data_IF_198643279547
#
_entry.id   IF_198643279547
#
_cell.length_a   1.000
_cell.length_b   1.000
_cell.length_c   1.000
_cell.angle_alpha   90.00
_cell.angle_beta   90.00
_cell.angle_gamma   90.00
#
_symmetry.space_group_name_H-M   'P 1'
#
loop_
_entity.id
_entity.type
_entity.pdbx_description
1 polymer ?
#
# COMPACT_ATOMS: atom_id res chain seq x y z
N UNK A 1 -12.36 -17.36 22.98
CA UNK A 1 -11.40 -15.21 22.60
C UNK A 1 -11.41 -15.55 20.83
N UNK A 2 -12.13 -14.95 19.85
CA UNK A 2 -12.08 -14.26 18.28
C UNK A 2 -10.75 -14.63 17.71
N UNK A 3 -10.28 -15.45 17.09
CA UNK A 3 -9.18 -15.13 16.41
C UNK A 3 -9.00 -14.10 15.27
N UNK A 4 -7.76 -13.76 16.03
CA UNK A 4 -7.72 -11.95 14.87
C UNK A 4 -7.60 -12.36 13.31
N UNK A 5 -7.00 -13.08 13.47
CA UNK A 5 -6.72 -13.69 11.81
C UNK A 5 -7.09 -13.08 10.81
N UNK A 6 -8.53 -12.67 11.03
CA UNK A 6 -9.67 -12.20 9.74
C UNK A 6 -9.44 -10.72 9.87
N UNK A 7 -8.52 -9.76 10.76
CA UNK A 7 -8.04 -8.33 10.73
C UNK A 7 -7.31 -7.97 9.62
N UNK A 8 -5.88 -8.38 9.03
CA UNK A 8 -5.17 -8.11 8.00
C UNK A 8 -5.41 -7.27 7.19
N UNK A 9 -6.66 -7.50 6.46
CA UNK A 9 -7.33 -6.73 5.14
C UNK A 9 -8.12 -5.53 5.78
N UNK A 10 -8.62 -5.18 6.84
CA UNK A 10 -9.07 -4.01 7.35
C UNK A 10 -7.61 -3.03 7.01
N UNK A 11 -6.52 -3.39 7.25
CA UNK A 11 -5.32 -2.23 7.48
C UNK A 11 -5.38 -2.02 6.09
N UNK A 12 -5.37 -1.92 5.08
CA UNK A 12 -5.37 -1.25 3.69
C UNK A 12 -6.70 -0.92 3.48
N UNK A 13 -7.69 -2.04 3.72
CA UNK A 13 -9.27 -1.71 3.12
C UNK A 13 -9.34 -0.17 3.74
N UNK A 14 -9.27 0.34 4.88
CA UNK A 14 -9.67 1.03 5.56
C UNK A 14 -9.37 2.59 5.11
N UNK A 15 -8.19 2.62 4.36
CA UNK A 15 -7.51 3.93 4.01
C UNK A 15 -8.20 3.49 2.12
N UNK A 16 -8.16 2.51 1.58
CA UNK A 16 -8.72 2.50 0.38
C UNK A 16 -10.56 2.70 0.71
N UNK A 17 -11.13 2.28 1.38
CA UNK A 17 -12.78 3.22 1.23
C UNK A 17 -12.79 4.58 1.50
N UNK A 18 -11.47 4.97 2.26
CA UNK A 18 -12.09 6.27 2.94
C UNK A 18 -11.28 7.05 1.31
N UNK A 19 -10.02 6.39 0.52
CA UNK A 19 -10.03 7.37 -0.59
C UNK A 19 -11.12 7.11 -1.71
N UNK A 20 -12.01 6.10 -1.52
CA UNK A 20 -13.24 6.29 -2.71
C UNK A 20 -14.15 6.78 -2.50
N UNK A 21 -14.40 7.15 -0.99
CA UNK A 21 -15.45 7.94 -0.55
C UNK A 21 -15.08 8.88 -0.92
N UNK A 22 -13.80 9.49 -0.68
CA UNK A 22 -13.35 11.48 -0.59
C UNK A 22 -12.93 11.45 -2.45
N UNK A 23 -13.08 10.60 -3.49
CA UNK A 23 -12.71 10.57 -4.96
C UNK A 23 -14.47 10.91 -5.40
N UNK A 24 -15.02 10.21 -4.92
CA UNK A 24 -16.82 10.29 -5.28
C UNK A 24 -17.38 11.61 -4.64
N UNK A 25 -17.16 11.68 -3.60
CA UNK A 25 -17.74 12.94 -2.60
C UNK A 25 -17.31 13.72 -1.82
N UNK A 26 -15.80 13.92 -2.05
CA UNK A 26 -15.23 14.61 -1.43
C UNK A 26 -15.29 16.21 -1.96
N UNK A 27 -16.01 16.76 -2.66
CA UNK A 27 -16.58 17.97 -3.30
C UNK A 27 -17.65 18.33 -2.15
N UNK A 28 -18.28 16.96 -1.73
CA UNK A 28 -19.34 17.35 -0.86
C UNK A 28 -19.24 17.53 0.83
N UNK A 29 -18.45 16.85 0.76
CA UNK A 29 -17.36 16.87 2.26
C UNK A 29 -16.70 17.65 3.01
N UNK A 30 -16.07 18.60 1.79
CA UNK A 30 -15.14 19.62 2.10
C UNK A 30 -14.52 19.27 3.44
N UNK A 31 -14.11 20.11 4.24
CA UNK A 31 -13.29 19.75 5.47
C UNK A 31 -13.27 18.26 6.00
N UNK A 32 -14.29 17.99 6.29
CA UNK A 32 -14.99 16.69 6.31
C UNK A 32 -13.93 15.49 5.70
N UNK A 33 -13.53 15.73 4.37
CA UNK A 33 -12.76 14.54 4.05
C UNK A 33 -11.13 14.24 4.49
N UNK A 34 -10.79 15.23 4.81
CA UNK A 34 -9.63 15.40 5.54
C UNK A 34 -9.51 14.63 7.16
N UNK A 35 -10.10 14.95 7.71
CA UNK A 35 -10.64 14.25 9.04
C UNK A 35 -10.81 12.72 8.48
N UNK A 36 -11.98 12.31 7.94
CA UNK A 36 -12.39 10.85 7.39
C UNK A 36 -10.95 10.01 7.28
N UNK A 37 -10.18 11.33 6.14
CA UNK A 37 -9.30 10.03 5.37
C UNK A 37 -7.67 10.42 6.92
N UNK A 38 -7.58 10.84 7.61
CA UNK A 38 -6.55 10.80 9.06
C UNK A 38 -7.57 9.61 9.55
N UNK A 39 -8.60 9.77 10.27
CA UNK A 39 -9.11 8.88 10.91
C UNK A 39 -8.78 7.44 10.31
N UNK A 40 -8.75 7.26 9.07
CA UNK A 40 -9.03 5.90 8.28
C UNK A 40 -7.84 4.91 8.75
N UNK A 41 -6.61 6.18 8.53
CA UNK A 41 -5.25 5.64 8.56
C UNK A 41 -5.01 5.93 10.21
N UNK A 42 -5.00 6.17 11.05
CA UNK A 42 -5.35 6.12 12.26
C UNK A 42 -5.61 4.93 12.88
N UNK A 43 -7.03 4.50 12.66
CA UNK A 43 -7.60 3.68 12.69
C UNK A 43 -6.77 2.46 11.81
N UNK A 44 -6.34 2.55 10.61
CA UNK A 44 -5.58 1.10 10.62
C UNK A 44 -3.88 1.28 11.08
N UNK A 45 -3.92 2.71 11.44
CA UNK A 45 -2.93 2.05 12.40
C UNK A 45 -2.90 1.48 14.08
N UNK A 46 -4.41 1.43 14.36
CA UNK A 46 -4.15 0.87 15.96
C UNK A 46 -4.60 -0.95 15.89
N UNK A 47 -5.24 -0.73 14.29
CA UNK A 47 -5.41 -1.83 13.93
C UNK A 47 -4.10 -3.03 13.50
N UNK A 48 -3.28 -1.82 12.79
CA UNK A 48 -1.50 -2.93 12.64
C UNK A 48 -1.16 -2.87 14.34
N UNK A 49 -1.74 -2.18 15.30
CA UNK A 49 -0.58 -2.61 16.43
C UNK A 49 -0.89 -3.61 16.85
N UNK A 50 -2.48 -3.71 17.07
CA UNK A 50 -3.34 -4.81 17.37
C UNK A 50 -2.80 -6.08 16.84
N UNK A 51 -2.93 -6.37 15.60
CA UNK A 51 -2.14 -7.10 14.32
C UNK A 51 -0.85 -7.83 14.91
N UNK A 52 0.38 -6.89 15.15
CA UNK A 52 1.78 -7.01 15.64
C UNK A 52 2.01 -7.30 16.83
N UNK A 53 1.16 -7.15 18.13
CA UNK A 53 1.21 -7.34 19.88
C UNK A 53 1.09 -9.04 19.30
N UNK A 54 -0.05 -9.55 18.68
CA UNK A 54 -0.28 -10.71 18.59
C UNK A 54 0.85 -11.98 18.03
N UNK A 55 1.25 -11.04 16.52
CA UNK A 55 2.78 -11.47 16.31
C UNK A 55 3.55 -12.00 17.38
N UNK A 56 3.93 -10.78 17.85
CA UNK A 56 4.69 -10.87 19.02
C UNK A 56 5.12 -11.28 20.02
N UNK A 57 3.34 -11.91 20.85
CA UNK A 57 3.07 -12.86 21.49
C UNK A 57 2.89 -14.39 21.12
N UNK A 58 3.43 -14.62 19.70
CA UNK A 58 4.05 -15.91 19.47
C UNK A 58 5.05 -16.21 19.52
N UNK A 59 5.48 -18.00 19.98
CA UNK A 59 6.61 -18.42 19.53
C UNK A 59 7.41 -18.08 18.43
N UNK A 60 8.74 -17.79 18.43
CA UNK A 60 9.36 -17.53 17.54
C UNK A 60 9.17 -18.30 16.14
N UNK A 61 9.10 -19.48 16.42
CA UNK A 61 9.04 -20.35 15.37
C UNK A 61 7.54 -20.47 14.38
N UNK A 62 6.63 -19.51 15.18
CA UNK A 62 5.33 -19.56 14.23
C UNK A 62 4.74 -17.84 13.82
N UNK A 63 6.45 -17.05 14.04
CA UNK A 63 5.73 -15.57 13.94
C UNK A 63 5.62 -15.20 11.91
N UNK A 64 4.04 -16.34 11.60
CA UNK A 64 3.76 -16.17 10.49
C UNK A 64 2.21 -15.53 10.08
N UNK A 65 1.49 -14.42 9.57
CA UNK A 65 0.19 -14.97 9.25
C UNK A 65 0.49 -15.11 7.64
N UNK A 66 -0.17 -16.08 7.50
CA UNK A 66 -0.71 -16.05 5.84
C UNK A 66 -2.52 -15.89 6.09
N UNK A 67 -3.20 -15.04 5.06
CA UNK A 67 -4.37 -14.48 4.74
C UNK A 67 -4.95 -14.90 3.50
N UNK A 68 -4.88 -15.55 3.15
CA UNK A 68 -6.19 -16.13 1.52
C UNK A 68 -7.18 -15.13 1.47
N UNK A 69 -7.38 -13.66 0.08
CA UNK A 69 -8.48 -13.02 -0.04
C UNK A 69 -9.47 -13.97 -0.68
N UNK A 70 -9.03 -13.89 -2.13
CA UNK A 70 -9.32 -14.44 -3.46
C UNK A 70 -8.41 -15.02 -4.44
N UNK A 71 -9.13 -15.88 -5.39
CA UNK A 71 -8.20 -16.19 -6.61
C UNK A 71 -8.15 -15.50 -7.82
N UNK A 72 -7.38 -14.38 -7.75
CA UNK A 72 -7.12 -13.51 -8.82
C UNK A 72 -7.21 -14.39 -10.36
N UNK A 73 -5.65 -14.95 -10.47
CA UNK A 73 -6.08 -15.37 -11.70
C UNK A 73 -6.18 -17.42 -11.43
N UNK A 74 -6.64 -18.02 -12.23
CA UNK A 74 -6.90 -19.37 -12.29
C UNK A 74 -6.79 -19.78 -13.80
N UNK A 75 -5.69 -20.60 -14.36
CA UNK A 75 -5.23 -20.81 -14.99
C UNK A 75 -4.91 -22.49 -15.62
N UNK A 76 -5.51 -23.26 -15.89
CA UNK A 76 -5.13 -24.62 -15.39
C UNK A 76 -4.81 -25.62 -14.02
N UNK A 77 -3.52 -25.56 -14.19
CA UNK A 77 -2.99 -25.50 -12.35
C UNK A 77 -2.30 -24.19 -12.18
N UNK A 78 -2.12 -23.27 -12.98
CA UNK A 78 -1.66 -21.74 -12.19
C UNK A 78 -2.86 -21.18 -11.70
N UNK A 79 -3.04 -21.29 -10.27
CA UNK A 79 -3.98 -20.50 -9.43
C UNK A 79 -2.75 -19.49 -8.73
N UNK A 80 -2.90 -18.02 -8.93
CA UNK A 80 -2.53 -17.10 -8.10
C UNK A 80 -3.86 -16.44 -7.08
N UNK A 81 -3.64 -16.43 -5.89
CA UNK A 81 -4.34 -16.04 -5.32
C UNK A 81 -3.56 -14.43 -4.41
N UNK A 82 -4.46 -13.49 -4.22
CA UNK A 82 -4.39 -12.43 -3.53
C UNK A 82 -4.26 -12.88 -2.12
N UNK A 83 -2.97 -12.93 -1.71
CA UNK A 83 -2.34 -13.48 -0.42
C UNK A 83 -1.82 -12.57 0.36
N UNK A 84 -2.15 -11.80 1.73
CA UNK A 84 -1.62 -11.01 2.48
C UNK A 84 -0.44 -11.58 3.62
N UNK A 85 0.77 -11.77 3.17
CA UNK A 85 1.52 -12.11 4.55
C UNK A 85 2.18 -11.31 5.46
N UNK A 86 2.16 -11.38 6.96
CA UNK A 86 2.43 -10.86 7.74
C UNK A 86 3.55 -11.45 8.32
N UNK A 87 4.67 -11.25 7.91
CA UNK A 87 6.06 -11.61 8.93
C UNK A 87 7.01 -10.60 9.94
N UNK A 88 7.72 -10.85 10.22
CA UNK A 88 8.37 -9.70 11.24
C UNK A 88 9.18 -8.38 10.52
N UNK A 89 9.84 -8.48 9.44
CA UNK A 89 10.17 -7.38 8.28
C UNK A 89 8.57 -6.63 8.10
N UNK A 90 7.84 -7.17 7.41
CA UNK A 90 6.24 -6.56 7.26
C UNK A 90 5.41 -6.20 8.18
N UNK A 91 5.51 -6.82 10.12
CA UNK A 91 5.26 -6.01 11.09
C UNK A 91 5.56 -4.84 11.19
N UNK A 92 7.06 -4.43 11.02
CA UNK A 92 7.89 -3.37 11.02
C UNK A 92 7.24 -2.19 9.91
N UNK A 93 7.27 -2.81 8.97
CA UNK A 93 7.06 -1.70 7.59
C UNK A 93 6.05 -0.99 7.80
N UNK A 94 4.53 -1.89 8.16
CA UNK A 94 3.28 -1.90 8.39
C UNK A 94 3.07 -0.40 9.28
N UNK A 95 3.87 -0.57 10.57
CA UNK A 95 3.91 0.30 11.36
C UNK A 95 4.81 1.66 10.80
N UNK A 96 5.33 1.62 10.57
CA UNK A 96 6.14 2.86 9.76
C UNK A 96 5.27 3.56 8.76
N UNK A 97 4.39 2.44 8.11
CA UNK A 97 3.96 3.68 6.51
C UNK A 97 2.69 3.75 7.70
N UNK A 98 1.64 3.17 8.44
CA UNK A 98 0.79 3.46 9.08
C UNK A 98 0.81 5.12 10.48
N UNK A 99 2.12 4.73 10.70
CA UNK A 99 2.51 5.86 11.99
C UNK A 99 2.75 6.73 11.39
N UNK A 100 3.99 6.78 10.71
CA UNK A 100 4.14 7.98 9.80
C UNK A 100 3.04 8.54 8.71
N UNK A 101 2.41 7.49 8.15
CA UNK A 101 1.26 7.73 6.86
C UNK A 101 0.01 8.69 7.86
N UNK A 102 0.01 8.00 9.17
CA UNK A 102 -1.09 9.25 9.76
C UNK A 102 -0.43 10.65 10.34
N UNK A 103 0.51 10.69 11.21
CA UNK A 103 1.15 12.54 11.23
C UNK A 103 0.97 13.18 9.93
N UNK A 104 1.45 12.63 8.59
CA UNK A 104 1.13 13.54 7.42
C UNK A 104 0.51 13.42 7.44
N UNK A 105 -1.01 12.91 7.45
CA UNK A 105 -2.53 12.98 7.14
C UNK A 105 -2.96 14.29 8.04
N UNK A 106 -2.26 14.39 9.49
CA UNK A 106 -2.93 15.32 10.85
C UNK A 106 -2.52 16.63 10.15
N UNK A 107 -0.52 16.83 9.87
CA UNK A 107 0.05 17.59 9.19
C UNK A 107 -0.66 18.18 7.77
N UNK A 108 -1.06 17.21 6.43
CA UNK A 108 -1.72 17.83 5.30
C UNK A 108 -3.68 18.70 6.03
N UNK A 109 -3.78 18.52 6.88
CA UNK A 109 -5.25 19.43 6.72
C UNK A 109 -4.70 20.57 6.88
N UNK A 110 -3.85 21.05 8.17
CA UNK A 110 -3.61 22.09 8.04
C UNK A 110 -3.08 23.19 6.97
N UNK A 111 -1.85 21.87 6.38
CA UNK A 111 -1.12 22.48 5.08
C UNK A 111 -2.22 22.97 4.05
N UNK A 112 -3.53 22.11 3.65
CA UNK A 112 -4.49 22.23 2.54
C UNK A 112 -5.81 22.83 2.82
N UNK A 113 -5.26 23.69 4.50
CA UNK A 113 -6.14 24.24 4.44
C UNK A 113 -6.91 25.62 3.46
N UNK A 114 -8.18 25.31 2.95
CA UNK A 114 -8.65 26.78 1.91
C UNK A 114 -8.18 26.19 0.51
N UNK A 115 -7.44 24.90 0.03
CA UNK A 115 -7.77 24.52 -1.02
C UNK A 115 -9.25 24.11 -1.68
N UNK A 116 -9.29 24.49 -2.96
CA UNK A 116 -10.86 24.00 -3.44
C UNK A 116 -10.82 22.46 -3.87
N UNK A 117 -9.64 22.17 -3.87
CA UNK A 117 -9.32 20.73 -4.28
C UNK A 117 -9.14 19.35 -3.01
N UNK A 118 -9.20 20.30 -1.74
CA UNK A 118 -9.17 19.65 -1.13
C UNK A 118 -9.77 17.66 -0.92
N UNK A 119 -10.79 17.70 -0.94
CA UNK A 119 -11.14 15.88 -1.13
C UNK A 119 -10.13 15.17 -2.02
N UNK A 120 -9.63 15.97 -2.90
CA UNK A 120 -9.24 15.37 -4.50
C UNK A 120 -7.63 14.93 -3.71
N UNK A 121 -6.83 15.96 -3.11
CA UNK A 121 -5.72 15.41 -2.14
C UNK A 121 -5.28 14.44 -0.93
N UNK A 122 -6.52 14.38 -0.39
CA UNK A 122 -6.86 13.26 0.52
C UNK A 122 -7.53 11.93 0.14
N UNK A 123 -7.73 12.09 -0.74
CA UNK A 123 -8.01 10.46 -2.08
C UNK A 123 -6.74 10.23 -2.31
N UNK A 124 -5.55 11.02 -2.58
CA UNK A 124 -4.66 10.20 -3.55
C UNK A 124 -3.66 9.91 -2.36
N UNK A 125 -3.40 10.63 -0.97
CA UNK A 125 -3.16 10.40 0.15
C UNK A 125 -3.60 9.11 0.63
N UNK A 126 -4.54 8.66 0.70
CA UNK A 126 -5.17 7.39 1.21
C UNK A 126 -4.87 6.28 0.03
N UNK A 127 -4.93 6.76 -1.12
CA UNK A 127 -4.43 5.40 -2.32
C UNK A 127 -3.36 5.51 -2.15
N UNK A 128 -2.02 6.42 -1.85
CA UNK A 128 -0.56 5.73 -1.79
C UNK A 128 -0.43 5.11 -0.51
N UNK A 129 -1.04 5.60 0.89
CA UNK A 129 -1.32 4.35 1.94
C UNK A 129 -1.49 3.34 1.69
N UNK A 130 -2.60 3.06 0.95
CA UNK A 130 -3.17 1.73 0.39
C UNK A 130 -2.27 0.55 -0.41
N UNK A 131 -1.44 1.56 -1.72
CA UNK A 131 -0.60 0.62 -2.10
C UNK A 131 0.76 0.62 -1.68
N UNK A 132 1.17 1.25 -0.95
CA UNK A 132 1.93 0.56 0.10
C UNK A 132 2.07 -0.44 1.14
N UNK A 133 0.33 -0.18 1.48
CA UNK A 133 0.67 -1.02 2.70
C UNK A 133 0.30 -3.10 1.67
N UNK A 134 -0.50 -2.63 0.34
CA UNK A 134 -0.19 -3.98 -0.65
C UNK A 134 1.29 -4.76 -1.18
N UNK A 135 1.91 -3.25 -1.24
CA UNK A 135 3.50 -3.91 -1.28
C UNK A 135 4.39 -4.72 -0.66
N UNK A 136 3.91 -4.27 1.17
CA UNK A 136 4.52 -4.93 2.13
C UNK A 136 4.00 -6.10 2.22
N UNK A 137 2.64 -6.04 1.92
CA UNK A 137 1.78 -7.18 2.98
C UNK A 137 1.65 -8.29 1.52
N UNK A 138 1.99 -8.07 0.23
CA UNK A 138 1.85 -8.84 -0.73
C UNK A 138 2.83 -10.33 -0.46
N UNK A 139 1.71 -11.39 -0.83
CA UNK A 139 2.85 -12.88 -0.32
C UNK A 139 3.05 -13.23 -1.92
N UNK A 140 2.67 -12.99 -2.96
CA UNK A 140 2.66 -13.73 -4.46
C UNK A 140 3.30 -12.01 -4.94
N UNK A 141 4.13 -12.23 -6.39
CA UNK A 141 5.06 -11.63 -7.38
C UNK A 141 3.55 -10.66 -7.98
N UNK A 142 2.75 -10.96 -7.94
CA UNK A 142 1.33 -10.41 -8.63
C UNK A 142 1.11 -9.10 -7.84
N UNK A 143 0.47 -9.12 -6.89
CA UNK A 143 0.23 -8.21 -5.40
C UNK A 143 1.20 -7.36 -5.38
N UNK A 144 2.86 -8.44 -4.97
CA UNK A 144 3.63 -6.88 -4.98
C UNK A 144 3.86 -5.98 -6.45
N UNK A 145 3.75 -6.44 -7.50
CA UNK A 145 3.85 -5.83 -8.69
C UNK A 145 2.55 -4.62 -8.69
N UNK A 146 1.51 -4.90 -8.41
CA UNK A 146 0.01 -4.05 -8.01
C UNK A 146 0.51 -3.20 -7.10
N UNK A 147 1.16 -3.59 -5.93
CA UNK A 147 1.62 -2.39 -4.91
C UNK A 147 2.80 -1.60 -5.72
N UNK A 148 3.44 -1.85 -6.29
CA UNK A 148 4.73 -1.65 -6.71
C UNK A 148 4.17 -0.30 -8.12
N UNK A 149 3.45 -0.63 -9.31
CA UNK A 149 2.86 0.44 -9.63
C UNK A 149 1.94 1.35 -9.65
N UNK A 150 1.19 0.66 -8.48
CA UNK A 150 0.16 1.91 -7.63
C UNK A 150 0.84 2.66 -6.81
N UNK A 151 2.12 2.92 -6.31
CA UNK A 151 2.89 3.57 -5.64
C UNK A 151 3.38 4.31 -6.12
N UNK A 152 3.82 4.11 -7.54
CA UNK A 152 4.24 4.63 -8.98
C UNK A 152 3.04 5.90 -9.29
N UNK A 153 1.92 4.83 -9.77
CA UNK A 153 0.60 5.98 -10.04
C UNK A 153 0.36 6.90 -8.76
N UNK A 154 0.40 7.10 -7.69
CA UNK A 154 -0.05 7.26 -6.41
C UNK A 154 0.95 8.77 -6.41
N UNK A 155 2.05 8.35 -6.44
CA UNK A 155 3.51 9.47 -6.71
C UNK A 155 3.20 10.36 -7.92
N UNK A 156 2.60 9.69 -8.78
CA UNK A 156 2.20 10.84 -10.22
C UNK A 156 1.36 11.80 -9.97
N UNK A 157 0.33 10.97 -9.26
CA UNK A 157 -0.90 12.17 -9.13
C UNK A 157 -0.89 13.20 -8.15
N UNK A 158 0.32 13.01 -6.91
CA UNK A 158 0.38 13.88 -5.38
C UNK A 158 1.36 15.02 -6.18
N UNK A 159 2.61 14.87 -7.22
CA UNK A 159 3.37 15.74 -7.49
C UNK A 159 2.62 16.86 -9.13
N UNK A 160 1.57 15.57 -9.71
CA UNK A 160 0.66 16.07 -10.46
C UNK A 160 -0.74 17.09 -9.75
N UNK A 161 -0.08 16.88 -8.54
CA UNK A 161 -2.05 17.87 -8.50
C UNK A 161 -2.12 19.47 -8.67
N UNK A 162 -0.63 19.92 -8.64
CA UNK A 162 -1.28 21.23 -8.99
C UNK A 162 -0.53 21.55 -10.31
N UNK A 163 -1.18 20.53 -11.48
CA UNK A 163 -0.94 20.80 -12.43
C UNK A 163 -1.09 21.83 -14.00
N UNK A 164 -2.03 22.79 -13.30
CA UNK A 164 -2.05 24.21 -13.51
C UNK A 164 -0.60 25.10 -13.77
N UNK A 165 0.12 24.90 -13.15
CA UNK A 165 1.61 25.38 -13.51
C UNK A 165 2.59 24.03 -14.37
N UNK A 166 3.00 24.49 -15.81
CA UNK A 166 3.21 23.35 -16.43
C UNK A 166 4.23 22.55 -15.90
N UNK A 167 5.45 23.32 -15.15
CA UNK A 167 6.52 22.57 -14.51
C UNK A 167 6.53 21.80 -13.51
N UNK A 168 5.27 21.57 -12.97
CA UNK A 168 5.01 20.52 -11.94
C UNK A 168 4.19 19.70 -12.51
N UNK A 169 3.61 19.43 -13.73
CA UNK A 169 3.21 18.94 -14.76
C UNK A 169 4.60 17.84 -15.62
N UNK A 170 5.29 18.57 -15.91
CA UNK A 170 6.68 17.70 -16.25
C UNK A 170 7.27 17.49 -15.46
N UNK A 171 7.53 17.36 -13.99
CA UNK A 171 8.11 16.90 -13.14
C UNK A 171 7.65 15.53 -12.65
N UNK A 172 6.07 15.79 -12.50
CA UNK A 172 5.66 14.26 -12.21
C UNK A 172 5.59 13.56 -13.32
N UNK A 173 5.53 14.22 -14.55
CA UNK A 173 5.74 13.04 -15.62
C UNK A 173 7.23 12.27 -16.06
N UNK A 174 8.38 13.27 -15.62
CA UNK A 174 9.88 12.85 -15.32
C UNK A 174 9.75 11.82 -14.10
N UNK A 175 9.26 12.06 -12.87
CA UNK A 175 9.41 10.91 -11.99
C UNK A 175 8.87 10.00 -12.74
N UNK A 176 7.79 9.65 -12.95
CA UNK A 176 6.75 8.30 -13.51
C UNK A 176 7.48 8.02 -14.60
N UNK A 177 8.07 8.44 -15.54
CA UNK A 177 9.15 7.91 -16.58
C UNK A 177 10.15 7.02 -16.07
N UNK A 178 10.97 7.93 -14.92
CA UNK A 178 12.03 7.19 -14.25
C UNK A 178 12.07 5.97 -13.54
N UNK A 179 10.38 6.13 -12.87
CA UNK A 179 10.50 4.73 -12.19
C UNK A 179 10.02 4.27 -13.22
N UNK A 180 9.59 3.91 -14.16
CA UNK A 180 9.07 3.22 -15.44
C UNK A 180 10.15 2.14 -16.08
N UNK A 181 11.32 3.14 -16.34
CA UNK A 181 12.92 2.71 -16.99
C UNK A 181 12.74 1.91 -15.76
N UNK A 182 13.33 1.89 -14.72
CA UNK A 182 13.84 1.27 -13.42
C UNK A 182 12.79 -0.14 -13.59
N UNK A 183 11.56 -0.39 -13.51
CA UNK A 183 10.92 -0.82 -13.57
C UNK A 183 10.63 -2.06 -14.59
N UNK A 184 11.10 -2.14 -15.48
CA UNK A 184 11.41 -2.50 -16.94
C UNK A 184 12.80 -3.29 -16.68
N UNK A 185 13.02 -2.33 -16.05
CA UNK A 185 14.78 -3.32 -15.81
C UNK A 185 14.75 -4.13 -14.80
N UNK A 186 14.14 -4.36 -13.57
CA UNK A 186 13.85 -5.12 -12.67
C UNK A 186 12.74 -6.09 -13.30
N UNK A 187 11.80 -5.94 -13.88
CA UNK A 187 11.31 -7.19 -14.47
C UNK A 187 11.75 -7.84 -15.81
N UNK A 188 12.64 -7.02 -16.72
CA UNK A 188 13.55 -7.95 -17.78
C UNK A 188 14.92 -8.33 -17.01
N UNK A 189 15.43 -8.14 -15.29
CA UNK A 189 16.33 -9.00 -14.94
C UNK A 189 15.63 -10.18 -14.33
N UNK A 190 14.42 -10.24 -13.87
CA UNK A 190 13.44 -11.39 -13.31
C UNK A 190 13.76 -12.53 -14.49
N UNK A 191 13.16 -11.69 -15.41
CA UNK A 191 13.09 -12.63 -16.80
C UNK A 191 14.33 -13.03 -17.21
N UNK A 192 15.40 -12.68 -17.19
CA UNK A 192 16.40 -13.68 -17.26
C UNK A 192 17.41 -14.36 -15.95
N UNK A 193 16.42 -14.68 -15.54
CA UNK A 193 16.89 -15.25 -14.08
C UNK A 193 15.54 -16.49 -14.00
N UNK A 194 14.76 -16.69 -15.10
CA UNK A 194 13.39 -17.55 -15.06
C UNK A 194 13.84 -19.26 -15.22
N UNK A 195 15.03 -19.92 -14.60
CA UNK A 195 15.48 -20.89 -14.10
C UNK A 195 14.85 -21.34 -12.59
N UNK A 196 14.21 -20.95 -11.95
CA UNK A 196 14.03 -20.93 -10.53
C UNK A 196 13.26 -20.34 -9.97
N UNK A 197 11.89 -20.04 -9.73
CA UNK A 197 11.06 -18.99 -9.15
C UNK A 197 10.58 -19.27 -7.27
N UNK A 198 12.04 -19.79 -6.95
CA UNK A 198 11.52 -20.11 -5.66
C UNK A 198 12.89 -19.23 -5.00
N UNK A 199 12.48 -18.15 -4.13
CA UNK A 199 13.56 -17.27 -3.21
C UNK A 199 14.53 -18.41 -2.29
N UNK A 200 14.05 -19.93 -1.81
CA UNK A 200 14.96 -20.46 -1.48
C UNK A 200 16.68 -20.62 -2.12
N UNK A 201 16.31 -20.62 -3.77
CA UNK A 201 17.48 -20.86 -4.26
C UNK A 201 18.42 -19.91 -4.69
N UNK A 202 18.12 -18.07 -4.50
CA UNK A 202 18.61 -17.38 -4.62
C UNK A 202 19.29 -16.90 -3.39
N UNK A 203 19.10 -17.36 -2.43
CA UNK A 203 19.89 -16.83 -1.10
C UNK A 203 20.88 -17.87 -1.00
N UNK A 204 21.21 -18.95 -1.52
CA UNK A 204 22.61 -20.11 -1.41
C UNK A 204 22.17 -20.81 -0.12
N UNK A 205 21.33 -21.15 0.73
CA UNK A 205 20.67 -21.50 1.93
C UNK A 205 19.94 -23.19 1.39
N UNK A 206 20.69 -23.78 0.80
CA UNK A 206 20.44 -25.19 0.47
C UNK A 206 21.62 -25.64 -0.37
N UNK A 207 22.65 -26.22 0.08
CA UNK A 207 23.44 -27.32 -0.25
C UNK A 207 24.57 -27.45 0.20
#
# INVERSE_FOLDING_TARGET
MSQPHGALWLIPALPLATAAINLFWGRRLGRWAGWLASASVIASFAVSLAVVSQLVAKPAEDRLFLQHLFDWISVGRFVVGTDLRLDSVSATMILVITGIGALIHVYAIGYMAGDPRYGRFFSYMNLFVFFMLMLVLGANYLVLYLGWEGVGLCSYLLIGFWSDVPANAEAAKKAFITTRIGDTSSTCSIGSRSGGSSWGRISGWTA
#
